data_IF_589940766134
#
_entry.id   IF_589940766134
#
_cell.length_a   1.000
_cell.length_b   1.000
_cell.length_c   1.000
_cell.angle_alpha   90.00
_cell.angle_beta   90.00
_cell.angle_gamma   90.00
#
_symmetry.space_group_name_H-M   'P 1'
#
loop_
_entity.id
_entity.type
_entity.pdbx_description
1 polymer ?
#
# COMPACT_ATOMS: atom_id res chain seq x y z
N UNK A 1 -5.04 22.30 -5.89
CA UNK A 1 -4.38 21.35 -4.94
C UNK A 1 -2.76 21.32 -4.64
N UNK A 2 -2.20 21.87 -3.45
CA UNK A 2 -0.40 21.67 -3.33
C UNK A 2 -0.22 20.19 -3.50
N UNK A 3 1.00 20.00 -4.20
CA UNK A 3 1.50 19.02 -4.59
C UNK A 3 1.58 17.94 -3.16
N UNK A 4 0.46 17.08 -2.72
CA UNK A 4 0.75 16.17 -1.75
C UNK A 4 1.97 15.29 -1.67
N UNK A 5 2.35 15.69 -0.33
CA UNK A 5 3.80 15.44 -0.06
C UNK A 5 3.79 13.86 -0.55
N UNK A 6 5.35 13.32 -0.85
CA UNK A 6 5.52 12.07 -0.96
C UNK A 6 4.79 11.08 0.20
N UNK A 7 4.77 11.49 1.28
CA UNK A 7 4.08 10.49 2.37
C UNK A 7 2.35 10.46 2.21
N UNK A 8 2.11 11.32 1.76
CA UNK A 8 0.16 11.40 1.46
C UNK A 8 0.24 10.42 -0.03
N UNK A 9 1.10 10.60 -0.72
CA UNK A 9 1.20 9.54 -2.00
C UNK A 9 1.39 8.12 -1.62
N UNK A 10 2.51 7.88 -0.83
CA UNK A 10 2.45 6.70 -0.49
C UNK A 10 1.39 6.19 0.07
N UNK A 11 0.62 6.95 1.54
CA UNK A 11 -0.85 6.48 1.97
C UNK A 11 -1.86 5.92 0.93
N UNK A 12 -1.82 6.94 0.19
CA UNK A 12 -3.09 6.32 -0.95
C UNK A 12 -2.63 5.45 -1.70
N UNK A 13 -1.40 4.65 -2.08
CA UNK A 13 -0.99 3.82 -2.63
C UNK A 13 -1.10 2.46 -1.42
N UNK A 14 -0.97 2.32 -0.69
CA UNK A 14 -0.92 1.38 0.86
C UNK A 14 -2.30 1.14 0.48
N UNK A 15 -3.37 2.23 1.06
CA UNK A 15 -4.72 2.54 1.14
C UNK A 15 -4.97 1.42 0.48
N UNK A 16 -5.02 1.99 -1.08
CA UNK A 16 -5.00 0.90 -2.49
C UNK A 16 -5.09 -0.07 -2.43
N UNK A 17 -3.66 -0.70 -2.21
CA UNK A 17 -3.27 -2.18 -2.32
C UNK A 17 -3.88 -2.95 -1.55
N UNK A 18 -4.32 -2.47 -0.07
CA UNK A 18 -5.00 -3.27 0.94
C UNK A 18 -6.26 -3.37 0.17
N UNK A 19 -7.42 -2.54 -0.23
CA UNK A 19 -8.80 -2.40 -0.52
C UNK A 19 -8.36 -3.54 -1.57
N UNK A 20 -7.72 -3.89 -2.63
CA UNK A 20 -7.41 -4.10 -3.90
C UNK A 20 -6.93 -5.87 -3.30
N UNK A 21 -6.68 -6.08 -2.39
CA UNK A 21 -5.61 -7.58 -1.52
C UNK A 21 -4.32 -7.14 -1.67
N UNK A 22 -3.31 -7.03 -1.01
CA UNK A 22 -1.69 -6.63 -0.75
C UNK A 22 -1.64 -8.05 -1.82
N UNK A 23 -0.55 -7.20 -3.09
CA UNK A 23 -0.29 -7.92 -3.85
C UNK A 23 1.62 -9.21 -3.67
N UNK A 24 1.38 -10.40 -4.13
CA UNK A 24 2.63 -10.76 -3.39
C UNK A 24 3.99 -10.89 -4.23
N UNK A 25 3.56 -9.79 -5.31
CA UNK A 25 5.07 -9.35 -6.56
C UNK A 25 5.16 -7.80 -5.90
N UNK A 26 5.87 -7.16 -6.33
CA UNK A 26 5.86 -5.62 -7.31
C UNK A 26 5.69 -5.29 -8.41
N UNK A 27 5.55 -6.18 -9.13
CA UNK A 27 4.79 -6.28 -10.62
C UNK A 27 3.19 -6.02 -10.68
N UNK A 28 2.78 -6.81 -9.56
CA UNK A 28 1.45 -6.90 -9.73
C UNK A 28 1.08 -5.45 -8.90
N UNK A 29 2.07 -5.03 -7.74
CA UNK A 29 1.49 -3.88 -6.89
C UNK A 29 1.29 -2.57 -7.76
N UNK A 30 2.65 -2.74 -9.18
CA UNK A 30 2.53 -1.77 -10.21
C UNK A 30 1.43 -1.19 -10.82
N UNK A 31 0.75 -2.98 -11.76
CA UNK A 31 -0.40 -2.39 -12.24
C UNK A 31 -1.68 -2.28 -11.47
N UNK A 32 -1.71 -2.83 -10.34
CA UNK A 32 -2.92 -2.55 -9.81
C UNK A 32 -2.79 -1.10 -9.39
N UNK A 33 -1.90 -0.19 -8.80
CA UNK A 33 -1.78 1.26 -8.78
C UNK A 33 -1.99 1.82 -10.07
N UNK A 34 -1.41 1.46 -11.34
CA UNK A 34 -1.46 1.87 -12.32
C UNK A 34 -2.92 1.61 -12.92
N UNK A 35 -3.97 1.02 -12.62
CA UNK A 35 -5.30 1.08 -12.72
C UNK A 35 -5.54 2.07 -11.62
N UNK A 36 -5.45 2.51 -10.61
CA UNK A 36 -5.16 3.21 -9.67
C UNK A 36 -5.95 4.18 -10.17
N UNK A 37 -4.97 4.45 -11.25
CA UNK A 37 -5.01 6.07 -11.53
C UNK A 37 -3.10 6.48 -10.79
N UNK A 38 -2.32 5.98 -10.73
CA UNK A 38 -1.11 6.87 -9.82
C UNK A 38 -0.23 6.54 -10.85
N UNK A 39 0.57 7.30 -11.42
CA UNK A 39 1.44 8.07 -12.39
C UNK A 39 2.95 6.87 -11.77
N UNK A 40 3.26 6.60 -12.89
CA UNK A 40 4.10 5.48 -13.50
C UNK A 40 5.41 5.94 -12.49
N UNK A 41 5.47 7.49 -12.57
CA UNK A 41 6.89 8.22 -11.93
C UNK A 41 6.72 8.09 -10.31
N UNK A 42 5.46 8.20 -9.68
CA UNK A 42 5.38 8.07 -8.65
C UNK A 42 4.72 6.53 -7.57
N UNK A 43 5.13 5.81 -8.41
CA UNK A 43 4.91 4.22 -8.37
C UNK A 43 6.23 3.89 -7.79
N UNK A 44 7.08 3.98 -8.86
CA UNK A 44 8.46 3.86 -9.11
C UNK A 44 9.45 4.22 -7.91
N UNK A 45 9.00 5.24 -7.16
CA UNK A 45 9.86 6.10 -6.17
C UNK A 45 8.94 5.36 -4.79
N UNK A 46 8.06 4.97 -4.48
CA UNK A 46 7.48 4.71 -3.41
C UNK A 46 6.79 3.37 -3.12
N UNK A 47 6.72 2.72 -4.27
CA UNK A 47 6.19 1.19 -4.22
C UNK A 47 6.50 0.44 -2.88
N UNK A 48 7.66 0.13 -2.56
CA UNK A 48 8.18 -0.80 -1.86
C UNK A 48 8.30 0.37 -0.42
N UNK A 49 8.21 1.08 -0.32
CA UNK A 49 7.21 1.61 0.89
C UNK A 49 6.10 1.54 1.60
N UNK A 50 5.09 2.05 -0.05
CA UNK A 50 3.72 1.35 -0.16
C UNK A 50 3.26 -0.45 0.16
N UNK A 51 4.23 -1.30 -0.43
CA UNK A 51 4.05 -2.82 -0.34
C UNK A 51 4.36 -3.05 1.21
N UNK A 52 5.98 -2.49 2.02
CA UNK A 52 6.34 -3.03 3.51
C UNK A 52 4.93 -1.80 4.36
N UNK A 53 4.82 -0.97 4.20
CA UNK A 53 3.30 -0.55 4.98
C UNK A 53 2.41 -1.28 5.03
N UNK A 54 1.66 -1.65 3.78
CA UNK A 54 0.78 -2.23 3.70
C UNK A 54 0.71 -3.68 4.48
N UNK A 55 1.65 -4.51 4.30
CA UNK A 55 1.96 -5.85 5.04
C UNK A 55 2.41 -5.68 6.50
N UNK A 56 2.79 -4.71 7.14
CA UNK A 56 3.53 -4.46 8.19
C UNK A 56 1.69 -3.96 9.30
N UNK A 57 0.88 -3.02 8.09
CA UNK A 57 -0.11 -3.05 8.87
C UNK A 57 -1.58 -4.44 8.91
N UNK A 58 -1.37 -4.99 7.71
CA UNK A 58 -1.67 -6.59 7.57
C UNK A 58 -1.79 -7.44 8.45
N UNK A 59 -0.21 -7.38 9.27
CA UNK A 59 0.10 -8.49 10.02
C UNK A 59 -0.48 -8.05 11.88
N UNK A 60 -0.41 -6.25 11.57
CA UNK A 60 -0.79 -5.63 13.17
C UNK A 60 -2.32 -6.19 13.27
N UNK A 61 -3.41 -6.22 12.08
CA UNK A 61 -4.57 -6.39 11.96
C UNK A 61 -4.84 -7.78 12.22
N UNK A 62 -4.21 -8.68 11.63
CA UNK A 62 -4.07 -9.98 12.18
C UNK A 62 -3.27 -10.47 13.54
N UNK A 63 -2.60 -9.65 14.30
CA UNK A 63 -2.23 -9.84 15.51
C UNK A 63 -3.25 -9.42 16.33
N UNK A 64 -4.12 -8.29 16.13
CA UNK A 64 -4.77 -7.40 17.17
C UNK A 64 -5.98 -8.40 16.92
N UNK A 65 -6.21 -9.29 15.81
CA UNK A 65 -7.67 -10.28 15.99
C UNK A 65 -7.30 -11.87 16.82
N UNK A 66 -5.99 -11.97 16.49
CA UNK A 66 -5.32 -13.08 17.69
C UNK A 66 -5.58 -12.62 18.97
N UNK A 67 -5.15 -11.64 19.50
CA UNK A 67 -5.22 -11.14 20.53
C UNK A 67 -6.00 -10.84 21.61
N UNK A 68 -7.68 -11.14 21.22
CA UNK A 68 -8.74 -11.21 21.49
C UNK A 68 -9.53 -12.62 22.22
N UNK A 69 -8.49 -13.45 22.20
CA UNK A 69 -9.16 -14.66 22.51
C UNK A 69 -8.18 -15.14 23.63
N UNK A 70 -8.87 -14.98 25.08
CA UNK A 70 -8.14 -15.62 26.38
C UNK A 70 -8.29 -14.88 27.35
#
# INVERSE_FOLDING_TARGET
MKPANARDIVAAMAAYLRSAGIPETEREAIRLLLAGGFRYGEIVVCIDDALVEARQQAVTEAMAEAGHGG
#
